data_IF_364523722212
#
_entry.id   IF_364523722212
#
_cell.length_a   1.000
_cell.length_b   1.000
_cell.length_c   1.000
_cell.angle_alpha   90.00
_cell.angle_beta   90.00
_cell.angle_gamma   90.00
#
_symmetry.space_group_name_H-M   'P 1'
#
loop_
_entity.id
_entity.type
_entity.pdbx_description
1 polymer ?
#
# COMPACT_ATOMS: atom_id res chain seq x y z
N UNK A 1 -22.70 -3.11 19.54
CA UNK A 1 -22.16 -2.42 17.90
C UNK A 1 -22.32 -3.64 17.02
N UNK A 2 -23.43 -3.94 16.61
CA UNK A 2 -23.62 -4.50 15.53
C UNK A 2 -22.67 -4.27 14.26
N UNK A 3 -21.81 -5.47 13.63
CA UNK A 3 -21.34 -5.21 12.33
C UNK A 3 -21.61 -4.85 10.87
N UNK A 4 -21.14 -3.29 10.61
CA UNK A 4 -21.79 -3.31 9.45
C UNK A 4 -21.80 -4.17 8.64
N UNK A 5 -22.33 -4.82 7.75
CA UNK A 5 -22.29 -5.41 6.99
C UNK A 5 -21.56 -5.03 5.62
N UNK A 6 -20.65 -6.07 4.96
CA UNK A 6 -19.71 -5.48 3.68
C UNK A 6 -20.47 -4.75 2.40
N UNK A 7 -21.76 -4.94 2.45
CA UNK A 7 -22.65 -4.39 1.56
C UNK A 7 -22.66 -2.85 1.25
N UNK A 8 -22.40 -1.89 2.43
CA UNK A 8 -22.37 -0.96 2.25
C UNK A 8 -21.33 -0.02 2.28
N UNK A 9 -20.11 -1.27 2.26
CA UNK A 9 -19.02 -0.71 1.10
C UNK A 9 -18.94 -0.95 -0.03
N UNK A 10 -19.95 -1.80 -0.69
CA UNK A 10 -20.09 -1.45 -2.12
C UNK A 10 -20.76 -0.14 -2.64
N UNK A 11 -21.87 0.68 -1.72
CA UNK A 11 -22.52 1.36 -2.05
C UNK A 11 -21.82 2.83 -2.07
N UNK A 12 -20.97 3.05 -1.09
CA UNK A 12 -19.89 3.88 -0.06
C UNK A 12 -19.50 4.91 -1.82
N UNK A 13 -19.79 5.91 -2.13
CA UNK A 13 -19.22 6.91 -2.70
C UNK A 13 -17.42 6.70 -2.74
N UNK A 14 -17.19 6.07 -3.40
CA UNK A 14 -15.28 6.18 -4.11
C UNK A 14 -14.90 7.29 -3.98
N UNK A 15 -13.99 7.98 -3.04
CA UNK A 15 -13.22 9.32 -3.32
C UNK A 15 -12.58 9.16 -4.64
N UNK A 16 -12.64 10.62 -5.40
CA UNK A 16 -11.90 10.80 -6.54
C UNK A 16 -10.19 11.15 -6.13
N UNK A 17 -9.31 10.50 -6.67
CA UNK A 17 -8.00 10.61 -6.36
C UNK A 17 -7.15 11.04 -7.79
N UNK A 18 -6.04 12.17 -7.49
CA UNK A 18 -5.37 12.64 -8.34
C UNK A 18 -4.01 12.38 -8.12
N UNK A 19 -3.69 11.39 -9.26
CA UNK A 19 -2.21 10.39 -8.97
C UNK A 19 -1.13 11.66 -9.71
N UNK A 20 0.11 11.68 -9.09
CA UNK A 20 1.00 12.61 -8.91
C UNK A 20 2.54 11.61 -9.04
N UNK A 21 2.86 11.27 -10.52
CA UNK A 21 4.02 10.59 -10.57
C UNK A 21 5.27 11.33 -10.39
N UNK A 22 6.26 10.54 -9.14
CA UNK A 22 7.09 11.06 -8.69
C UNK A 22 8.05 11.58 -9.64
N UNK A 23 8.74 12.38 -10.44
CA UNK A 23 9.58 12.66 -11.55
C UNK A 23 10.63 12.05 -11.84
N UNK A 24 10.85 10.87 -11.47
CA UNK A 24 12.23 10.53 -11.93
C UNK A 24 12.09 9.34 -12.43
N UNK A 25 10.29 8.94 -12.79
CA UNK A 25 9.95 7.73 -13.77
C UNK A 25 8.79 7.61 -15.05
N UNK A 26 9.33 8.47 -16.25
CA UNK A 26 8.89 8.51 -16.94
C UNK A 26 8.64 7.37 -17.86
N UNK A 27 9.99 6.10 -17.77
CA UNK A 27 9.72 5.29 -18.49
C UNK A 27 8.99 4.04 -18.11
N UNK A 28 7.90 4.44 -16.95
CA UNK A 28 6.68 2.89 -16.28
C UNK A 28 5.60 3.12 -16.90
N UNK A 29 5.28 1.80 -17.29
CA UNK A 29 3.99 1.39 -18.36
C UNK A 29 3.06 1.11 -16.91
N UNK A 30 2.07 2.15 -16.27
CA UNK A 30 0.73 1.84 -15.25
C UNK A 30 0.23 0.66 -15.97
N UNK A 31 -0.32 0.08 -17.16
CA UNK A 31 -0.90 -1.10 -17.32
C UNK A 31 0.12 -2.27 -16.70
N UNK A 32 1.74 -2.11 -16.97
CA UNK A 32 2.31 -3.56 -16.22
C UNK A 32 2.12 -3.67 -14.98
N UNK A 33 1.77 -2.88 -13.82
CA UNK A 33 1.23 -3.28 -12.76
C UNK A 33 0.87 -4.35 -12.31
N UNK A 34 1.38 -5.28 -11.43
CA UNK A 34 1.24 -6.58 -10.41
C UNK A 34 0.39 -5.84 -9.47
N UNK A 35 1.20 -5.47 -8.37
CA UNK A 35 0.82 -5.13 -7.34
C UNK A 35 1.48 -3.69 -6.82
N UNK A 36 0.30 -2.91 -5.91
CA UNK A 36 0.50 -2.02 -5.23
C UNK A 36 1.00 -1.79 -3.95
N UNK A 37 1.05 -1.06 -3.24
CA UNK A 37 1.45 -0.56 -1.68
C UNK A 37 0.90 0.48 -1.31
N UNK A 38 0.13 0.68 -0.89
CA UNK A 38 -0.29 2.06 -0.38
C UNK A 38 0.71 1.97 1.22
N UNK A 39 1.04 3.43 1.73
CA UNK A 39 1.30 3.85 2.44
C UNK A 39 0.02 4.74 2.92
N UNK A 40 0.08 4.36 4.07
CA UNK A 40 -1.13 5.20 4.58
C UNK A 40 -0.26 5.71 6.23
N UNK A 41 0.18 7.63 6.26
CA UNK A 41 0.17 7.95 7.61
C UNK A 41 -0.85 7.73 8.68
N UNK A 42 -0.75 7.30 9.89
CA UNK A 42 -2.24 6.87 10.39
C UNK A 42 -2.42 7.69 11.38
N UNK A 43 -1.68 8.85 11.29
CA UNK A 43 -2.04 10.67 11.76
C UNK A 43 -3.25 11.16 10.71
N UNK A 44 -3.15 10.95 9.45
CA UNK A 44 -4.17 11.66 8.62
C UNK A 44 -5.30 10.64 7.78
N UNK A 45 -5.99 9.60 8.57
CA UNK A 45 -6.73 8.34 8.67
C UNK A 45 -8.04 8.75 8.68
N UNK A 46 -8.55 9.18 9.78
CA UNK A 46 -9.72 10.23 9.94
C UNK A 46 -9.60 11.49 9.24
N UNK A 47 -9.13 12.23 9.01
CA UNK A 47 -9.20 13.01 7.57
C UNK A 47 -9.36 12.61 6.14
N UNK A 48 -8.90 11.34 6.25
CA UNK A 48 -8.92 10.68 4.73
C UNK A 48 -10.28 10.53 4.68
N UNK A 49 -10.86 9.69 5.80
CA UNK A 49 -12.18 9.13 6.10
C UNK A 49 -13.56 10.22 5.94
N UNK A 50 -13.23 11.65 6.94
CA UNK A 50 -13.47 12.49 6.43
C UNK A 50 -14.10 13.25 5.13
N UNK A 51 -12.81 13.17 4.40
CA UNK A 51 -13.05 13.59 2.86
C UNK A 51 -13.98 12.34 1.86
N UNK A 52 -13.99 11.42 2.19
CA UNK A 52 -15.13 10.42 1.61
C UNK A 52 -16.50 10.25 2.22
N UNK A 53 -16.82 11.05 3.53
CA UNK A 53 -17.81 11.01 4.17
C UNK A 53 -18.45 9.93 4.56
N UNK A 54 -17.25 9.12 5.10
CA UNK A 54 -17.30 8.53 6.16
C UNK A 54 -16.70 8.21 7.37
N UNK A 55 -17.13 7.42 8.46
CA UNK A 55 -16.28 7.86 9.81
C UNK A 55 -15.63 6.91 9.96
N UNK A 56 -13.97 6.94 10.34
CA UNK A 56 -13.41 6.17 10.32
C UNK A 56 -13.83 5.22 11.47
N UNK A 57 -14.25 3.56 11.09
CA UNK A 57 -14.68 2.88 12.33
C UNK A 57 -12.69 2.05 12.55
N UNK A 58 -12.09 1.67 14.14
CA UNK A 58 -10.97 1.32 13.98
C UNK A 58 -11.36 -0.01 14.50
N UNK A 59 -12.54 -0.78 14.87
CA UNK A 59 -13.12 -1.79 14.88
C UNK A 59 -13.43 -2.56 13.14
N UNK A 60 -13.58 -1.47 12.25
CA UNK A 60 -13.77 -2.22 10.74
C UNK A 60 -12.65 -1.73 9.84
N UNK A 61 -11.58 -1.90 10.48
CA UNK A 61 -10.09 -1.75 9.25
C UNK A 61 -9.86 -2.33 8.23
N UNK A 62 -10.70 -3.35 7.94
CA UNK A 62 -11.55 -3.71 6.26
C UNK A 62 -11.72 -3.14 5.89
N UNK A 63 -13.36 -2.24 5.88
CA UNK A 63 -14.18 -1.79 5.39
C UNK A 63 -13.31 -0.25 4.38
N UNK A 64 -12.13 0.06 5.65
CA UNK A 64 -11.43 1.48 5.29
C UNK A 64 -10.08 0.73 4.25
N UNK A 65 -9.60 -0.10 4.41
CA UNK A 65 -8.66 -0.61 3.17
C UNK A 65 -9.64 -1.24 1.93
N UNK A 66 -10.46 -1.50 1.69
CA UNK A 66 -11.37 -1.47 0.66
C UNK A 66 -11.81 0.02 0.07
N UNK A 67 -12.41 0.31 1.43
CA UNK A 67 -12.43 1.99 0.18
C UNK A 67 -10.91 3.06 -0.30
N UNK A 68 -10.16 2.88 -0.13
CA UNK A 68 -9.36 3.02 -0.58
C UNK A 68 -7.97 2.22 -1.68
N UNK A 69 -8.35 0.62 -1.38
CA UNK A 69 -8.23 0.15 -2.64
C UNK A 69 -9.16 0.44 -3.74
N UNK A 70 -10.55 0.93 -3.53
CA UNK A 70 -11.73 0.92 -4.67
C UNK A 70 -11.29 2.75 -5.65
N UNK A 71 -10.89 3.29 -4.55
CA UNK A 71 -10.61 4.34 -5.32
C UNK A 71 -8.98 4.39 -5.25
N UNK A 72 -8.41 3.70 -5.12
CA UNK A 72 -6.56 3.96 -5.45
C UNK A 72 -6.63 2.53 -7.40
N UNK A 73 -8.09 1.71 -7.25
CA UNK A 73 -7.92 1.00 -8.22
C UNK A 73 -8.48 2.08 -9.59
N UNK A 74 -9.67 3.03 -9.66
CA UNK A 74 -10.42 3.66 -10.20
C UNK A 74 -9.40 4.94 -10.74
N UNK A 75 -8.90 5.43 -9.71
CA UNK A 75 -7.55 6.64 -9.83
C UNK A 75 -6.45 5.99 -11.16
N UNK A 76 -5.95 4.92 -11.18
CA UNK A 76 -5.07 4.41 -11.83
C UNK A 76 -5.74 3.43 -13.09
N UNK A 77 -6.59 2.83 -13.14
CA UNK A 77 -7.17 1.71 -14.38
C UNK A 77 -8.74 2.34 -14.14
N UNK A 78 -9.25 3.49 -14.16
CA UNK A 78 -10.65 3.38 -14.15
C UNK A 78 -11.69 2.89 -13.87
N UNK A 79 -11.38 1.76 -13.30
CA UNK A 79 -12.05 0.51 -12.64
C UNK A 79 -12.00 0.33 -10.73
N UNK A 80 -13.08 0.10 -10.53
CA UNK A 80 -12.96 0.04 -8.71
C UNK A 80 -12.78 -1.43 -8.56
N UNK A 81 -12.92 -1.84 -9.33
CA UNK A 81 -12.58 -3.64 -8.96
C UNK A 81 -11.57 -4.15 -9.70
N UNK A 82 -10.51 -3.47 -9.63
CA UNK A 82 -9.01 -4.26 -10.56
C UNK A 82 -8.48 -4.54 -9.44
N UNK A 83 -8.41 -3.30 -8.39
CA UNK A 83 -7.57 -3.91 -7.08
C UNK A 83 -8.27 -5.11 -5.74
N UNK A 84 -7.70 -5.71 -5.74
CA UNK A 84 -7.98 -7.10 -4.72
C UNK A 84 -7.15 -6.77 -3.54
N UNK A 85 -7.68 -6.56 -2.50
CA UNK A 85 -7.15 -6.37 -1.03
C UNK A 85 -6.44 -7.53 -0.46
N UNK A 86 -4.86 -7.64 -0.13
CA UNK A 86 -3.87 -8.88 -0.04
C UNK A 86 -4.13 -8.65 1.37
N UNK A 87 -2.91 -7.85 2.39
CA UNK A 87 -2.43 -8.07 3.55
C UNK A 87 -2.08 -6.03 4.35
N UNK A 88 -2.62 -5.99 4.80
CA UNK A 88 -1.77 -5.00 5.74
C UNK A 88 -1.29 -5.63 6.75
N UNK A 89 0.17 -4.60 6.49
CA UNK A 89 1.20 -4.23 8.18
C UNK A 89 1.34 -3.10 8.79
N UNK A 90 0.82 -2.87 9.77
CA UNK A 90 1.32 -1.70 10.49
C UNK A 90 2.96 -1.76 10.94
N UNK A 91 3.91 -0.67 10.50
CA UNK A 91 5.02 -0.23 11.14
C UNK A 91 5.55 1.21 10.97
N UNK A 92 5.73 1.31 13.06
CA UNK A 92 5.43 2.57 13.48
C UNK A 92 4.31 3.63 13.32
N UNK A 93 4.27 4.51 12.30
CA UNK A 93 2.79 5.06 12.55
C UNK A 93 2.28 5.28 11.24
N UNK A 94 2.90 4.15 10.03
CA UNK A 94 2.10 3.87 8.87
C UNK A 94 1.77 2.58 8.89
N UNK A 95 0.68 2.59 8.08
CA UNK A 95 -0.12 1.40 7.85
C UNK A 95 0.69 1.42 6.16
N UNK A 96 0.81 -0.20 5.46
CA UNK A 96 0.84 -0.26 4.70
C UNK A 96 0.12 -1.86 4.25
N UNK A 97 -0.56 -1.29 2.62
CA UNK A 97 -1.15 -2.14 2.59
C UNK A 97 -1.11 -2.82 0.93
N UNK A 98 -0.82 -4.31 1.00
CA UNK A 98 -1.10 -4.50 -0.33
C UNK A 98 -2.10 -4.82 -1.31
N UNK A 99 -2.16 -4.66 -2.51
CA UNK A 99 -3.23 -4.86 -3.99
C UNK A 99 -2.56 -5.51 -4.49
N UNK A 100 -3.25 -6.61 -4.98
CA UNK A 100 -2.83 -7.14 -5.90
C UNK A 100 -3.80 -6.56 -7.73
N UNK A 101 -3.89 -6.58 -8.97
CA UNK A 101 -4.22 -6.56 -10.12
C UNK A 101 -4.48 -7.91 -10.76
N UNK A 102 -6.14 -7.60 -10.38
CA UNK A 102 -6.57 -9.30 -10.62
C UNK A 102 -7.02 -9.05 -12.05
N UNK A 103 -6.65 -8.06 -13.46
CA UNK A 103 -6.54 -8.27 -14.47
C UNK A 103 -5.39 -8.76 -15.28
N UNK A 104 -4.66 -9.08 -13.96
CA UNK A 104 -3.14 -9.13 -14.87
C UNK A 104 -2.95 -10.69 -14.07
N UNK A 105 -3.68 -12.02 -14.76
CA UNK A 105 -3.56 -13.48 -14.22
C UNK A 105 -2.21 -14.14 -15.01
N UNK A 106 -2.06 -13.42 -15.71
CA UNK A 106 -1.03 -14.26 -16.58
C UNK A 106 0.66 -13.62 -15.98
N UNK A 107 1.80 -14.36 -16.45
CA UNK A 107 2.24 -15.82 -16.60
C UNK A 107 3.61 -16.08 -15.38
N UNK A 108 3.73 -17.12 -14.64
CA UNK A 108 4.79 -17.22 -13.34
C UNK A 108 6.00 -16.53 -13.66
N UNK A 109 5.77 -15.51 -12.61
CA UNK A 109 6.37 -14.17 -12.43
C UNK A 109 7.91 -14.64 -12.65
N UNK A 110 8.49 -14.04 -13.44
CA UNK A 110 9.87 -13.70 -13.26
C UNK A 110 10.07 -12.24 -12.71
N UNK A 111 9.31 -11.57 -12.53
CA UNK A 111 9.16 -10.07 -11.65
C UNK A 111 8.20 -9.20 -11.18
N UNK A 112 7.45 -9.44 -10.47
CA UNK A 112 6.30 -8.40 -10.14
C UNK A 112 6.68 -6.94 -10.44
N UNK A 113 5.93 -6.43 -11.04
CA UNK A 113 5.93 -4.85 -11.29
C UNK A 113 5.31 -4.43 -10.41
N UNK A 114 5.72 -3.94 -9.27
CA UNK A 114 5.52 -2.74 -8.12
C UNK A 114 5.38 -1.53 -8.21
N UNK A 115 4.48 -1.16 -7.43
CA UNK A 115 4.34 0.41 -7.16
C UNK A 115 4.30 0.95 -6.11
N UNK A 116 4.68 1.81 -5.35
CA UNK A 116 4.49 2.74 -3.74
C UNK A 116 3.62 3.53 -4.37
N UNK A 117 2.35 4.03 -3.28
CA UNK A 117 1.68 5.23 -3.31
C UNK A 117 1.55 5.57 -2.09
N UNK A 118 1.71 7.04 -1.68
CA UNK A 118 1.58 7.23 -0.82
C UNK A 118 0.31 8.37 -0.53
N UNK A 119 -0.90 7.90 0.14
CA UNK A 119 -1.65 9.40 0.41
C UNK A 119 -1.55 10.82 0.94
N UNK A 120 -1.63 11.59 0.10
CA UNK A 120 -1.35 13.04 0.40
C UNK A 120 -2.43 13.29 2.02
N UNK A 121 -2.08 14.66 3.07
CA UNK A 121 -2.82 14.76 3.46
C UNK A 121 -4.23 15.52 2.49
N UNK A 122 -5.46 15.43 3.01
CA UNK A 122 -6.61 16.05 2.37
C UNK A 122 -6.73 17.08 2.73
N UNK A 123 -6.59 18.05 1.75
CA UNK A 123 -6.92 19.47 1.20
C UNK A 123 -8.77 19.70 1.58
N UNK A 124 -9.48 20.65 2.45
CA UNK A 124 -11.01 20.53 2.26
C UNK A 124 -11.64 20.66 0.82
N UNK A 125 -12.22 20.34 0.41
CA UNK A 125 -13.02 21.14 -1.17
C UNK A 125 -11.99 20.61 -2.22
N UNK A 126 -10.86 19.91 -2.04
CA UNK A 126 -10.29 19.09 -3.12
C UNK A 126 -10.27 17.51 -3.09
N UNK A 127 -9.80 16.78 -4.49
CA UNK A 127 -9.79 15.35 -4.45
C UNK A 127 -8.72 15.14 -3.84
N UNK A 128 -8.90 13.70 -3.07
CA UNK A 128 -7.77 12.98 -2.40
C UNK A 128 -6.61 13.15 -3.31
N UNK A 129 -5.18 13.43 -2.86
CA UNK A 129 -3.72 13.34 -3.89
C UNK A 129 -2.61 12.31 -3.46
N UNK A 130 -2.37 11.28 -4.63
CA UNK A 130 -1.94 10.23 -4.20
C UNK A 130 -0.65 10.42 -4.88
N UNK A 131 1.15 10.15 -4.28
CA UNK A 131 1.74 9.98 -4.92
C UNK A 131 2.18 8.92 -5.34
N UNK A 132 3.16 8.41 -6.37
CA UNK A 132 3.43 7.22 -6.72
C UNK A 132 4.99 7.17 -7.00
N UNK A 133 5.11 5.95 -7.09
CA UNK A 133 6.60 5.65 -7.56
C UNK A 133 6.84 4.06 -8.22
N UNK A 134 7.27 3.29 -9.43
CA UNK A 134 7.61 2.45 -9.25
C UNK A 134 8.53 1.92 -8.08
N UNK A 135 8.83 0.61 -7.52
CA UNK A 135 9.75 0.27 -6.57
C UNK A 135 10.16 -1.16 -7.15
N UNK A 136 10.86 -1.28 -7.93
CA UNK A 136 11.82 -2.68 -8.69
C UNK A 136 12.59 -2.65 -7.91
N UNK A 137 12.98 -2.23 -6.72
CA UNK A 137 13.55 -3.07 -5.55
C UNK A 137 12.63 -3.95 -4.59
N UNK A 138 11.33 -4.04 -4.59
CA UNK A 138 10.09 -4.65 -4.47
C UNK A 138 9.98 -6.07 -4.95
N UNK A 139 10.58 -6.84 -5.90
CA UNK A 139 10.92 -7.63 -6.08
C UNK A 139 11.15 -9.30 -5.45
N UNK A 140 10.64 -10.01 -5.41
CA UNK A 140 10.90 -11.45 -4.23
C UNK A 140 12.34 -11.91 -4.33
N UNK A 141 13.46 -11.64 -5.83
CA UNK A 141 14.45 -11.87 -5.44
C UNK A 141 15.46 -10.81 -4.58
N UNK A 142 15.28 -9.35 -4.71
CA UNK A 142 15.42 -8.50 -4.02
C UNK A 142 14.95 -8.97 -2.63
N UNK A 143 13.81 -9.14 -2.34
CA UNK A 143 13.65 -8.91 -0.83
C UNK A 143 13.71 -10.38 -0.34
N UNK A 144 14.27 -11.74 -0.99
CA UNK A 144 14.76 -12.96 -0.31
C UNK A 144 16.42 -12.45 -0.17
N UNK A 145 16.91 -11.62 -1.25
CA UNK A 145 18.53 -11.01 -0.93
C UNK A 145 18.22 -10.18 0.42
N UNK A 146 17.88 -9.25 0.47
CA UNK A 146 17.57 -8.13 1.72
C UNK A 146 17.20 -9.35 3.45
N UNK A 147 16.37 -10.44 3.02
CA UNK A 147 16.17 -11.50 4.15
C UNK A 147 17.18 -11.92 4.18
N UNK A 148 17.91 -12.62 3.85
CA UNK A 148 19.23 -13.08 3.68
C UNK A 148 20.27 -12.38 4.34
N UNK A 149 20.41 -11.52 3.90
CA UNK A 149 21.66 -10.14 4.57
C UNK A 149 21.50 -9.96 5.84
N UNK A 150 20.23 -9.67 6.22
CA UNK A 150 19.41 -9.01 7.32
C UNK A 150 19.87 -10.51 8.22
N UNK A 151 19.80 -11.68 8.07
CA UNK A 151 20.17 -13.24 8.77
C UNK A 151 21.11 -13.36 8.95
N UNK A 152 22.14 -13.11 7.74
CA UNK A 152 23.72 -12.73 8.32
C UNK A 152 24.19 -11.77 9.25
N UNK A 153 23.10 -10.81 8.94
CA UNK A 153 24.19 -9.68 9.67
C UNK A 153 23.77 -9.45 11.65
N UNK A 154 22.30 -10.28 11.72
CA UNK A 154 21.50 -11.15 12.97
C UNK A 154 22.70 -12.07 13.66
N UNK A 155 22.85 -13.10 12.52
CA UNK A 155 24.06 -14.07 12.94
C UNK A 155 25.57 -13.48 13.46
N UNK A 156 26.33 -12.59 12.53
CA UNK A 156 27.48 -11.41 13.43
C UNK A 156 27.15 -11.27 14.38
N UNK A 157 26.16 -10.19 14.70
CA UNK A 157 25.86 -9.75 15.77
C UNK A 157 25.44 -11.08 16.90
N UNK A 158 24.91 -11.74 16.98
CA UNK A 158 24.71 -12.91 17.90
C UNK A 158 26.47 -13.59 17.94
N UNK A 159 27.41 -13.67 17.23
CA UNK A 159 28.51 -14.11 17.76
C UNK A 159 29.59 -12.72 18.23
N UNK A 160 29.67 -11.54 18.00
CA UNK A 160 30.03 -10.88 18.76
C UNK A 160 29.43 -10.57 20.28
N UNK A 161 28.01 -10.41 20.26
CA UNK A 161 27.94 -10.71 21.54
C UNK A 161 28.26 -11.95 22.59
N UNK A 162 28.37 -13.07 21.76
CA UNK A 162 28.49 -14.15 22.74
C UNK A 162 30.59 -14.57 23.04
N UNK A 163 30.92 -13.61 21.80
CA UNK A 163 32.20 -13.24 22.79
C UNK A 163 32.24 -12.09 23.55
N UNK A 164 31.13 -11.39 24.26
CA UNK A 164 31.32 -10.35 25.11
C UNK A 164 31.26 -8.58 24.34
N UNK A 165 31.59 -8.47 22.48
CA UNK A 165 32.18 -7.47 22.08
C UNK A 165 30.61 -7.13 21.76
N UNK A 166 30.32 -5.30 21.77
CA UNK A 166 29.31 -4.59 21.51
C UNK A 166 29.96 -3.78 20.19
N UNK A 167 29.05 -4.43 19.12
CA UNK A 167 28.81 -3.01 17.64
C UNK A 167 27.96 -2.04 17.83
N UNK A 168 29.05 -0.80 18.12
CA UNK A 168 28.14 0.54 17.97
C UNK A 168 27.14 0.75 16.71
#
# INVERSE_FOLDING_TARGET
MEPTPLADAITTPVPAVDLILEDRCRDFAIADVTHIIVKLPLGILNSIMESCAVSYNPNQPRLFREIIGKAISKAFFGDKQQLQCMKSKQIRNMEYIGYRNVHRTETPIKSPQVIVVALLEPVPGQNLKAVWKPAPELTPAKIRERTRLRAMENSVREQYRRWGLHLD
#
